data_IF_503864390851
#
_entry.id   IF_503864390851
#
_cell.length_a   1.000
_cell.length_b   1.000
_cell.length_c   1.000
_cell.angle_alpha   90.00
_cell.angle_beta   90.00
_cell.angle_gamma   90.00
#
_symmetry.space_group_name_H-M   'P 1'
#
loop_
_entity.id
_entity.type
_entity.pdbx_description
1 polymer ?
#
# COMPACT_ATOMS: atom_id res chain seq x y z
N UNK A 1 -11.24 16.43 1.69
CA UNK A 1 -10.76 15.32 1.57
C UNK A 1 -10.73 14.72 0.07
N UNK A 2 -9.27 14.78 -0.39
CA UNK A 2 -9.12 14.14 -2.22
C UNK A 2 -9.30 12.52 -1.84
N UNK A 3 -9.78 11.96 -2.62
CA UNK A 3 -9.83 10.35 -2.92
C UNK A 3 -10.30 10.11 -4.11
N UNK A 4 -9.00 9.22 -4.68
CA UNK A 4 -9.59 8.41 -6.23
C UNK A 4 -9.12 7.29 -5.79
N UNK A 5 -10.32 6.90 -7.09
CA UNK A 5 -10.44 5.34 -6.75
C UNK A 5 -9.96 4.44 -8.69
N UNK A 6 -9.31 3.60 -8.49
CA UNK A 6 -9.05 3.33 -9.77
C UNK A 6 -9.23 1.67 -9.67
N UNK A 7 -10.18 0.86 -9.77
CA UNK A 7 -10.12 -0.85 -9.68
C UNK A 7 -9.66 -1.06 -10.98
N UNK A 8 -9.80 -2.35 -11.57
CA UNK A 8 -9.46 -3.42 -12.41
C UNK A 8 -8.67 -2.67 -14.17
N UNK A 9 -7.61 -1.99 -13.59
CA UNK A 9 -6.87 -1.52 -14.99
C UNK A 9 -5.48 -1.68 -14.54
N UNK A 10 -4.60 -2.27 -14.78
CA UNK A 10 -3.05 -1.87 -15.31
C UNK A 10 -2.92 -0.43 -14.74
N UNK A 11 -2.14 0.06 -13.90
CA UNK A 11 -1.70 1.12 -13.86
C UNK A 11 -1.23 1.54 -13.74
N UNK A 12 -0.82 2.69 -15.31
CA UNK A 12 0.38 2.66 -16.41
C UNK A 12 1.16 3.95 -15.61
N UNK A 13 2.16 4.20 -15.87
CA UNK A 13 3.13 5.80 -15.46
C UNK A 13 2.88 6.43 -15.77
N UNK A 14 1.94 6.60 -16.66
CA UNK A 14 0.86 7.38 -17.49
C UNK A 14 0.15 8.38 -16.17
N UNK A 15 -0.62 6.82 -16.05
CA UNK A 15 -1.55 7.44 -14.66
C UNK A 15 -1.57 8.04 -13.53
N UNK A 16 0.01 7.46 -13.26
CA UNK A 16 0.06 7.68 -11.58
C UNK A 16 0.75 9.60 -11.94
N UNK A 17 1.52 9.95 -13.40
CA UNK A 17 1.99 11.31 -13.68
C UNK A 17 0.66 12.45 -13.74
N UNK A 18 -0.72 11.82 -14.22
CA UNK A 18 -1.79 12.57 -14.20
C UNK A 18 -2.20 13.08 -12.82
N UNK A 19 -1.65 11.76 -12.10
CA UNK A 19 -2.59 12.42 -10.44
C UNK A 19 -1.95 13.28 -9.51
N UNK A 20 -0.16 13.06 -10.16
CA UNK A 20 1.00 14.15 -9.37
C UNK A 20 0.69 15.46 -9.77
N UNK A 21 0.25 15.74 -11.26
CA UNK A 21 0.01 17.46 -11.66
C UNK A 21 -1.03 17.43 -11.77
N UNK A 22 -2.53 16.88 -11.31
CA UNK A 22 -3.40 17.17 -10.93
C UNK A 22 -4.02 17.27 -9.65
N UNK A 23 -4.12 16.64 -8.98
CA UNK A 23 -4.28 15.64 -7.51
C UNK A 23 -2.87 16.51 -6.54
N UNK A 24 -2.39 17.58 -5.91
CA UNK A 24 -1.30 17.55 -5.33
C UNK A 24 -1.51 17.18 -4.06
N UNK A 25 -2.60 17.96 -3.68
CA UNK A 25 -3.22 17.56 -2.07
C UNK A 25 -4.25 15.57 -1.80
N UNK A 26 -4.02 14.95 -3.16
CA UNK A 26 -4.51 13.76 -2.71
C UNK A 26 -4.20 12.98 -1.43
N UNK A 27 -5.20 12.68 -0.71
CA UNK A 27 -4.59 12.13 0.48
C UNK A 27 -5.33 10.46 0.96
N UNK A 28 -5.94 10.21 -0.22
CA UNK A 28 -6.69 8.78 -0.16
C UNK A 28 -6.50 8.13 -1.81
N UNK A 29 -5.85 6.90 -1.87
CA UNK A 29 -5.52 6.56 -3.28
C UNK A 29 -6.21 4.69 -3.17
N UNK A 30 -7.13 4.82 -3.85
CA UNK A 30 -7.52 3.03 -4.37
C UNK A 30 -6.81 2.49 -5.22
N UNK A 31 -6.09 1.46 -5.63
CA UNK A 31 -6.05 0.50 -6.22
C UNK A 31 -6.31 -1.12 -6.80
N UNK A 32 -7.26 -0.92 -5.73
CA UNK A 32 -7.80 -2.57 -5.26
C UNK A 32 -7.98 -3.21 -6.96
N UNK A 33 -7.45 -4.45 -6.86
CA UNK A 33 -7.43 -5.53 -8.19
C UNK A 33 -6.69 -4.92 -9.14
N UNK A 34 -5.42 -3.84 -8.93
CA UNK A 34 -4.47 -3.40 -9.98
C UNK A 34 -3.52 -4.58 -9.55
N UNK A 35 -2.76 -4.38 -11.36
CA UNK A 35 -1.47 -5.18 -11.72
C UNK A 35 -0.36 -4.21 -11.20
N UNK A 36 0.38 -4.66 -10.02
CA UNK A 36 1.35 -3.40 -9.89
C UNK A 36 2.69 -4.17 -9.76
N UNK A 37 3.72 -3.04 -11.04
CA UNK A 37 4.77 -3.19 -10.82
C UNK A 37 5.98 -2.21 -10.31
N UNK A 38 7.46 -2.57 -9.80
CA UNK A 38 8.21 -1.87 -9.03
C UNK A 38 8.38 0.05 -10.04
N UNK A 39 7.94 -0.37 -11.10
CA UNK A 39 7.55 1.37 -11.53
C UNK A 39 6.98 2.27 -11.14
N UNK A 40 5.72 1.32 -11.39
CA UNK A 40 4.54 1.83 -11.01
C UNK A 40 4.73 2.71 -9.41
N UNK A 41 5.01 1.83 -8.14
CA UNK A 41 5.55 1.43 -7.50
C UNK A 41 6.21 3.30 -6.78
N UNK A 42 7.07 3.27 -7.43
CA UNK A 42 8.56 3.93 -7.51
C UNK A 42 7.60 5.78 -7.91
N UNK A 43 6.76 5.47 -8.74
CA UNK A 43 6.30 6.66 -8.81
C UNK A 43 5.02 7.20 -7.73
N UNK A 44 4.32 6.41 -7.02
CA UNK A 44 3.42 6.84 -6.05
C UNK A 44 4.74 7.60 -5.20
N UNK A 45 6.17 7.34 -4.78
CA UNK A 45 6.60 8.51 -3.69
C UNK A 45 5.88 9.85 -4.09
N UNK A 46 6.03 10.61 -5.55
CA UNK A 46 5.98 11.56 -5.59
C UNK A 46 4.32 12.42 -5.07
N UNK A 47 3.74 11.39 -4.26
CA UNK A 47 2.31 11.91 -3.58
C UNK A 47 2.63 11.90 -2.68
N UNK A 48 3.30 13.06 -1.99
CA UNK A 48 3.73 13.46 -0.55
C UNK A 48 2.69 13.66 0.53
N UNK A 49 1.27 14.39 -0.18
CA UNK A 49 0.45 14.27 0.61
C UNK A 49 -0.43 12.95 0.73
N UNK A 50 -0.28 11.96 0.52
CA UNK A 50 -0.73 10.77 0.61
C UNK A 50 -1.24 9.95 2.05
N UNK A 51 -2.04 9.81 2.46
CA UNK A 51 -2.19 8.86 3.74
C UNK A 51 -2.77 8.13 4.10
N UNK A 52 -3.80 7.35 2.90
CA UNK A 52 -3.98 6.12 2.45
C UNK A 52 -3.91 5.48 1.18
N UNK A 53 -3.58 4.55 1.20
CA UNK A 53 -3.36 3.37 -0.04
C UNK A 53 -3.85 1.94 0.48
N UNK A 54 -5.05 1.53 -0.57
CA UNK A 54 -5.97 0.60 -0.54
C UNK A 54 -4.97 -0.17 -2.08
N UNK A 55 -4.82 -1.12 -1.89
CA UNK A 55 -3.94 -2.16 -2.39
C UNK A 55 -4.87 -3.99 -2.56
N UNK A 56 -6.13 -3.70 -1.99
CA UNK A 56 -6.65 -4.77 -1.84
C UNK A 56 -6.64 -5.69 -2.88
N UNK A 57 -7.18 -6.92 -2.98
CA UNK A 57 -7.41 -7.76 -4.06
C UNK A 57 -6.12 -7.52 -5.17
N UNK A 58 -4.56 -7.12 -4.81
CA UNK A 58 -3.86 -7.24 -5.05
C UNK A 58 -2.82 -8.29 -5.40
N UNK A 59 -1.88 -8.58 -6.32
CA UNK A 59 -0.88 -9.68 -6.00
C UNK A 59 0.65 -9.34 -6.16
N UNK A 60 0.90 -8.54 -4.69
CA UNK A 60 2.04 -8.11 -4.41
C UNK A 60 3.27 -8.46 -4.16
N UNK A 61 4.06 -8.70 -5.06
CA UNK A 61 5.63 -9.63 -5.01
C UNK A 61 6.44 -9.13 -4.52
N UNK A 62 7.47 -10.34 -3.38
CA UNK A 62 8.66 -9.94 -2.81
C UNK A 62 9.68 -8.01 -3.33
N UNK A 63 9.72 -8.01 -4.29
CA UNK A 63 10.10 -7.20 -4.80
C UNK A 63 9.47 -5.57 -5.13
N UNK A 64 8.36 -5.91 -5.45
CA UNK A 64 7.50 -4.64 -5.45
C UNK A 64 7.44 -4.24 -3.97
N UNK A 65 7.44 -5.28 -3.16
CA UNK A 65 6.68 -4.95 -1.55
C UNK A 65 8.18 -4.47 -0.80
N UNK A 66 9.45 -4.92 -1.33
CA UNK A 66 10.54 -3.94 -1.12
C UNK A 66 11.04 -2.75 -1.27
N UNK A 67 10.63 -2.23 -2.82
CA UNK A 67 10.38 -1.13 -3.30
C UNK A 67 9.44 0.07 -2.54
N UNK A 68 8.07 -0.49 -2.24
CA UNK A 68 7.46 0.29 -1.13
C UNK A 68 8.06 0.48 0.28
N UNK A 69 8.87 -0.55 0.70
CA UNK A 69 9.72 -0.22 1.58
C UNK A 69 10.90 0.69 1.99
N UNK A 70 11.35 0.83 0.15
CA UNK A 70 11.95 2.16 0.46
C UNK A 70 11.58 3.40 -0.17
N UNK A 71 10.21 3.45 -0.30
CA UNK A 71 9.56 4.99 -0.61
C UNK A 71 9.54 5.36 0.66
N UNK A 72 9.92 7.07 0.54
CA UNK A 72 9.83 7.84 1.51
C UNK A 72 8.29 8.25 1.31
N UNK A 73 7.27 7.75 1.68
CA UNK A 73 5.99 8.21 1.88
C UNK A 73 6.27 8.70 3.63
N UNK A 74 6.15 9.83 4.00
CA UNK A 74 6.51 10.41 5.23
C UNK A 74 4.89 10.62 5.71
N UNK A 75 3.72 10.56 5.22
CA UNK A 75 2.35 10.86 5.07
C UNK A 75 1.67 9.63 4.64
N UNK A 76 2.18 8.98 4.82
CA UNK A 76 1.22 7.56 4.17
C UNK A 76 1.07 6.78 5.78
N UNK A 77 0.12 6.26 6.43
CA UNK A 77 -0.04 6.01 7.65
C UNK A 77 -0.96 5.21 7.50
N UNK A 78 -1.59 4.50 6.23
CA UNK A 78 -2.56 3.61 6.21
C UNK A 78 -2.45 2.85 4.80
N UNK A 79 -2.00 1.35 5.29
CA UNK A 79 -2.17 0.56 3.98
C UNK A 79 -3.17 -0.67 4.00
N UNK A 80 -4.50 -0.75 3.06
CA UNK A 80 -5.02 -1.55 3.00
C UNK A 80 -4.81 -3.06 1.98
N UNK A 81 -4.85 -4.32 2.19
CA UNK A 81 -3.96 -5.09 1.47
C UNK A 81 -5.54 -6.42 1.64
N UNK A 82 -6.61 -6.21 1.84
CA UNK A 82 -7.63 -7.19 1.81
C UNK A 82 -7.50 -7.55 0.84
N UNK A 83 -7.66 -8.99 0.85
CA UNK A 83 -7.74 -10.04 -0.42
C UNK A 83 -6.61 -10.66 -0.88
N UNK A 84 -5.60 -9.65 -0.44
CA UNK A 84 -4.14 -9.42 -1.45
C UNK A 84 -3.60 -10.67 -1.37
N UNK A 85 -2.64 -10.64 -2.23
CA UNK A 85 -1.89 -12.07 -1.59
C UNK A 85 -0.13 -11.41 -1.97
N UNK A 86 0.51 -11.73 -0.76
CA UNK A 86 1.43 -11.15 -0.42
C UNK A 86 2.79 -11.46 -0.08
N UNK A 87 4.08 -11.26 -1.00
CA UNK A 87 5.50 -11.65 -1.06
C UNK A 87 5.86 -12.10 0.50
N UNK A 88 5.95 -13.51 0.72
CA UNK A 88 6.82 -13.58 2.28
C UNK A 88 8.06 -13.31 3.03
N UNK A 89 8.80 -12.26 1.90
CA UNK A 89 9.41 -11.75 2.26
C UNK A 89 9.81 -10.24 2.50
N UNK A 90 8.79 -9.78 1.18
CA UNK A 90 8.96 -8.29 1.30
C UNK A 90 7.71 -7.49 2.08
N UNK A 91 6.91 -7.99 2.56
CA UNK A 91 5.90 -7.67 3.33
C UNK A 91 6.85 -7.76 5.04
N UNK A 92 7.60 -9.23 5.52
CA UNK A 92 8.07 -8.69 6.65
C UNK A 92 9.25 -7.27 6.35
N UNK A 93 9.83 -7.09 5.55
CA UNK A 93 10.96 -6.05 5.13
C UNK A 93 10.07 -5.23 4.90
N UNK A 94 8.66 -4.65 4.47
CA UNK A 94 7.81 -3.46 4.16
C UNK A 94 7.75 -3.26 5.94
N UNK A 95 7.21 -4.20 6.64
CA UNK A 95 6.52 -3.66 7.72
C UNK A 95 7.44 -3.42 8.89
N UNK A 96 8.69 -3.85 8.48
CA UNK A 96 10.23 -3.31 9.61
C UNK A 96 10.70 -1.96 9.31
N UNK A 97 10.54 -1.72 8.08
CA UNK A 97 11.21 -0.12 7.30
C UNK A 97 10.39 0.76 7.59
N UNK A 98 9.05 0.36 7.88
CA UNK A 98 8.08 1.30 7.72
C UNK A 98 7.12 1.53 9.06
N UNK A 99 7.72 1.46 9.90
CA UNK A 99 7.17 1.57 11.26
C UNK A 99 6.15 2.07 12.05
N UNK A 100 5.34 3.21 10.88
CA UNK A 100 4.49 4.35 11.13
C UNK A 100 3.14 3.96 10.30
N UNK A 101 3.07 3.26 9.55
CA UNK A 101 2.51 2.08 8.76
C UNK A 101 1.32 1.22 10.03
N UNK A 102 -0.26 1.60 9.41
CA UNK A 102 -1.32 0.78 10.02
C UNK A 102 -1.66 -0.12 8.64
N UNK A 103 -1.99 -1.50 8.79
CA UNK A 103 -2.18 -2.44 7.69
C UNK A 103 -3.89 -2.75 8.11
N UNK A 104 -4.82 -2.69 7.01
CA UNK A 104 -5.91 -3.91 6.77
C UNK A 104 -5.03 -4.89 6.11
N UNK A 105 -5.77 -6.27 7.15
CA UNK A 105 -5.40 -7.26 6.48
C UNK A 105 -6.28 -8.57 6.63
N UNK A 106 -7.75 -8.15 6.11
CA UNK A 106 -9.17 -8.97 6.11
C UNK A 106 -8.79 -10.10 4.79
N UNK A 107 -8.75 -11.19 4.96
CA UNK A 107 -8.41 -12.31 3.98
C UNK A 107 -7.33 -12.28 3.34
N UNK A 108 -6.35 -11.74 4.29
CA UNK A 108 -4.54 -11.81 3.92
C UNK A 108 -4.15 -12.52 4.17
N UNK A 109 -2.93 -13.67 3.50
CA UNK A 109 -2.32 -14.38 4.34
C UNK A 109 -0.91 -14.03 5.08
N UNK A 110 -0.59 -13.95 6.03
CA UNK A 110 0.67 -13.90 6.25
C UNK A 110 1.51 -14.47 7.27
N UNK A 111 2.27 -14.62 8.09
CA UNK A 111 3.02 -15.54 9.04
C UNK A 111 2.45 -14.93 10.06
N UNK A 112 1.93 -15.96 11.04
CA UNK A 112 1.58 -16.06 12.08
C UNK A 112 2.42 -15.15 13.59
N UNK A 113 3.80 -15.27 12.91
CA UNK A 113 4.80 -14.64 13.90
C UNK A 113 4.75 -12.88 13.91
N UNK A 114 4.67 -12.83 12.31
CA UNK A 114 4.04 -11.15 12.05
C UNK A 114 2.65 -10.62 12.58
N UNK A 115 2.02 -11.35 12.03
CA UNK A 115 0.78 -11.32 12.60
C UNK A 115 0.35 -11.06 13.95
N UNK A 116 0.93 -11.59 15.00
CA UNK A 116 1.79 -11.33 16.59
C UNK A 116 2.44 -9.80 16.51
N UNK A 117 2.96 -9.71 15.72
CA UNK A 117 4.05 -8.51 15.73
C UNK A 117 3.41 -7.26 15.53
N UNK A 118 2.56 -6.98 14.17
CA UNK A 118 1.20 -6.44 14.25
C UNK A 118 0.25 -5.87 15.17
N UNK A 119 0.27 -6.66 15.90
CA UNK A 119 -0.70 -6.86 16.55
C UNK A 119 -0.23 -5.81 17.92
N UNK A 120 0.90 -6.72 18.40
CA UNK A 120 1.51 -5.88 19.71
C UNK A 120 2.01 -4.35 19.69
N UNK A 121 2.33 -4.04 18.32
CA UNK A 121 2.44 -2.63 17.93
C UNK A 121 1.40 -1.87 17.51
N UNK A 122 0.29 -2.74 17.58
CA UNK A 122 -1.43 -1.88 17.23
C UNK A 122 -1.05 -1.08 16.10
N UNK A 123 -0.75 -2.01 14.85
CA UNK A 123 -0.46 -1.59 13.53
C UNK A 123 -1.48 -2.14 13.00
N UNK A 124 -2.33 -3.46 13.28
CA UNK A 124 -3.82 -3.66 12.45
C UNK A 124 -4.64 -2.38 12.75
N UNK A 125 -5.55 -2.54 11.78
CA UNK A 125 -6.81 -1.50 11.37
C UNK A 125 -7.78 -2.57 11.91
N UNK A 126 -8.91 -2.09 12.85
CA UNK A 126 -10.05 -2.75 12.84
C UNK A 126 -10.66 -2.66 12.07
N UNK A 127 -11.43 -3.74 10.93
CA UNK A 127 -11.92 -3.97 9.88
C UNK A 127 -13.43 -2.73 10.44
N UNK A 128 -13.92 -1.94 10.13
CA UNK A 128 -15.09 -1.47 10.47
C UNK A 128 -16.09 -1.86 8.89
N UNK A 129 -16.80 -2.61 9.85
CA UNK A 129 -17.69 -3.27 9.17
C UNK A 129 -18.87 -2.63 8.03
#
# INVERSE_FOLDING_TARGET
MQTLERGDIALTTEDVSRMLENLPALRQLSLAGGELDSDNIRQLSKLHSLQMLDLSNCELSDDVLKVFAELTCDQLVEMRLNASRLGKVGFPHLVRRQKNMKFALVDTEIAPELMDYLISQGRLRRSLI
#
